data_IF_684259888657
#
_entry.id   IF_684259888657
#
_cell.length_a   1.000
_cell.length_b   1.000
_cell.length_c   1.000
_cell.angle_alpha   90.00
_cell.angle_beta   90.00
_cell.angle_gamma   90.00
#
_symmetry.space_group_name_H-M   'P 1'
#
loop_
_entity.id
_entity.type
_entity.pdbx_description
1 polymer ?
#
# COMPACT_ATOMS: atom_id res chain seq x y z
N UNK A 1 56.49 -50.68 -11.83
CA UNK A 1 55.15 -49.69 -12.25
C UNK A 1 54.08 -50.68 -11.66
N UNK A 2 53.17 -50.46 -10.73
CA UNK A 2 52.15 -51.03 -10.03
C UNK A 2 50.97 -50.36 -9.66
N UNK A 3 50.32 -50.49 -10.15
CA UNK A 3 48.63 -50.20 -10.30
C UNK A 3 48.20 -49.93 -8.77
N UNK A 4 47.48 -49.07 -8.28
CA UNK A 4 46.80 -49.72 -6.95
C UNK A 4 45.18 -49.43 -7.51
N UNK A 5 44.74 -50.59 -6.90
CA UNK A 5 43.24 -50.61 -7.63
C UNK A 5 42.10 -49.57 -6.33
N UNK A 6 41.60 -48.66 -7.01
CA UNK A 6 40.51 -47.73 -6.14
C UNK A 6 39.79 -48.34 -5.59
N UNK A 7 39.66 -47.75 -4.36
CA UNK A 7 38.55 -47.83 -3.37
C UNK A 7 37.38 -47.65 -3.59
N UNK A 8 36.25 -48.19 -4.23
CA UNK A 8 34.71 -47.81 -4.59
C UNK A 8 33.82 -48.10 -3.59
N UNK A 9 33.92 -46.79 -2.45
CA UNK A 9 33.26 -46.56 -1.19
C UNK A 9 31.80 -46.57 -1.43
N UNK A 10 31.29 -47.51 -1.21
CA UNK A 10 29.40 -47.44 -1.31
C UNK A 10 29.09 -46.99 0.28
N UNK A 11 28.39 -45.78 -0.41
CA UNK A 11 27.70 -45.15 0.79
C UNK A 11 26.23 -45.78 1.08
N UNK A 12 25.89 -46.19 2.37
CA UNK A 12 24.97 -46.80 2.55
C UNK A 12 23.81 -46.01 2.33
N UNK A 13 22.82 -46.16 1.79
CA UNK A 13 21.26 -45.83 0.97
C UNK A 13 20.73 -45.60 2.07
N UNK A 14 20.89 -46.29 3.48
CA UNK A 14 19.99 -46.25 4.38
C UNK A 14 19.94 -44.69 5.42
N UNK A 15 21.07 -44.04 5.08
CA UNK A 15 21.18 -42.61 5.60
C UNK A 15 20.80 -41.47 4.49
N UNK A 16 20.57 -41.27 3.29
CA UNK A 16 20.10 -40.39 2.13
C UNK A 16 18.34 -40.57 2.33
N UNK A 17 17.61 -41.21 3.45
CA UNK A 17 16.14 -41.44 2.98
C UNK A 17 16.03 -40.21 4.14
N UNK A 18 16.43 -40.46 4.94
CA UNK A 18 16.21 -39.70 6.66
C UNK A 18 16.60 -37.75 6.19
N UNK A 19 17.19 -37.80 5.13
CA UNK A 19 17.34 -36.21 4.83
C UNK A 19 16.87 -35.92 4.08
N UNK A 20 16.35 -36.76 3.26
CA UNK A 20 15.20 -36.22 1.90
C UNK A 20 13.84 -35.66 2.42
N UNK A 21 13.76 -36.27 3.63
CA UNK A 21 12.24 -36.33 4.33
C UNK A 21 12.41 -35.06 5.47
N UNK A 22 13.48 -34.25 5.51
CA UNK A 22 14.03 -33.07 6.78
C UNK A 22 13.83 -32.05 5.40
N UNK A 23 14.68 -32.13 4.42
CA UNK A 23 14.46 -31.09 3.15
C UNK A 23 13.01 -31.07 2.81
N UNK A 24 12.03 -31.60 2.30
CA UNK A 24 10.71 -31.83 1.86
C UNK A 24 9.60 -30.24 2.82
N UNK A 25 10.03 -31.03 3.99
CA UNK A 25 9.68 -29.72 5.62
C UNK A 25 9.24 -28.55 5.57
N UNK A 26 11.22 -27.92 4.86
CA UNK A 26 11.34 -26.78 5.28
C UNK A 26 10.96 -25.96 3.99
N UNK A 27 10.41 -26.89 2.25
CA UNK A 27 9.88 -25.48 1.67
C UNK A 27 8.78 -25.58 1.96
N UNK A 28 7.85 -26.02 2.84
CA UNK A 28 6.64 -25.34 3.00
C UNK A 28 6.02 -24.45 4.02
N UNK A 29 7.07 -23.85 4.61
CA UNK A 29 7.23 -22.90 5.67
C UNK A 29 6.97 -21.26 5.00
N UNK A 30 8.18 -21.39 3.82
CA UNK A 30 8.40 -20.04 3.31
C UNK A 30 7.07 -19.37 2.09
N UNK A 31 6.01 -18.36 2.30
CA UNK A 31 5.46 -17.62 1.79
C UNK A 31 4.26 -18.55 0.82
N UNK A 32 3.95 -20.00 0.26
CA UNK A 32 3.78 -20.60 -0.79
C UNK A 32 2.10 -20.18 -0.94
N UNK A 33 1.69 -19.79 -0.09
CA UNK A 33 -0.20 -20.25 0.31
C UNK A 33 -0.86 -19.68 -1.24
N UNK A 34 -0.33 -18.69 -2.43
CA UNK A 34 -0.38 -18.46 -3.20
C UNK A 34 -0.30 -19.35 -4.65
N UNK A 35 1.02 -20.03 -4.48
CA UNK A 35 1.83 -20.92 -5.04
C UNK A 35 0.57 -22.12 -5.02
N UNK A 36 0.35 -22.78 -3.56
CA UNK A 36 -0.66 -24.17 -3.29
C UNK A 36 -2.20 -23.74 -4.10
N UNK A 37 -2.29 -22.51 -3.83
CA UNK A 37 -3.86 -21.76 -4.52
C UNK A 37 -3.81 -22.80 -5.87
N UNK A 38 -2.94 -21.97 -6.76
CA UNK A 38 -2.28 -22.28 -8.04
C UNK A 38 -2.16 -23.60 -8.55
N UNK A 39 -1.67 -24.10 -8.04
CA UNK A 39 -1.47 -25.77 -7.67
C UNK A 39 -3.00 -26.80 -7.52
N UNK A 40 -3.50 -26.57 -6.51
CA UNK A 40 -4.32 -27.25 -6.27
C UNK A 40 -5.77 -26.61 -7.19
N UNK A 41 -5.38 -25.60 -7.84
CA UNK A 41 -6.90 -24.56 -8.59
C UNK A 41 -7.04 -25.92 -9.80
N UNK A 42 -8.22 -25.71 -10.10
CA UNK A 42 -8.88 -26.65 -11.07
C UNK A 42 -8.25 -26.31 -12.34
N UNK A 43 -7.69 -25.01 -12.63
CA UNK A 43 -7.13 -24.37 -13.82
C UNK A 43 -6.08 -24.23 -13.83
N UNK A 44 -5.01 -25.55 -13.58
CA UNK A 44 -3.74 -25.36 -13.25
C UNK A 44 -3.12 -24.82 -14.77
N UNK A 45 -2.94 -23.84 -14.76
CA UNK A 45 -1.51 -23.14 -16.24
C UNK A 45 -0.21 -23.21 -15.39
N UNK A 46 0.38 -23.93 -15.87
CA UNK A 46 1.81 -24.34 -15.68
C UNK A 46 2.84 -23.40 -16.00
N UNK A 47 2.63 -22.37 -16.48
CA UNK A 47 3.24 -21.48 -16.94
C UNK A 47 3.54 -20.40 -16.16
N UNK A 48 2.23 -20.39 -15.36
CA UNK A 48 2.57 -19.11 -14.03
C UNK A 48 2.82 -20.25 -12.42
N UNK A 49 2.72 -21.07 -12.72
CA UNK A 49 3.64 -21.54 -11.51
C UNK A 49 5.06 -22.12 -11.64
N UNK A 50 5.28 -22.52 -12.87
CA UNK A 50 6.54 -22.46 -13.36
C UNK A 50 7.56 -21.07 -13.72
N UNK A 51 7.00 -20.00 -14.03
CA UNK A 51 7.48 -19.13 -14.74
C UNK A 51 7.63 -19.19 -16.28
N UNK A 52 7.47 -20.66 -16.82
CA UNK A 52 8.07 -20.71 -18.24
C UNK A 52 7.26 -20.26 -19.17
N UNK A 53 7.47 -19.67 -19.92
CA UNK A 53 6.40 -19.38 -20.96
C UNK A 53 5.11 -18.39 -20.66
N UNK A 54 5.38 -17.64 -19.26
CA UNK A 54 4.25 -17.04 -18.41
C UNK A 54 4.41 -15.97 -20.18
N UNK A 55 2.56 -15.63 -20.01
CA UNK A 55 2.05 -14.81 -21.26
C UNK A 55 2.59 -13.05 -20.67
N UNK A 56 2.52 -12.41 -21.60
CA UNK A 56 2.69 -11.02 -21.06
C UNK A 56 1.31 -10.57 -20.70
N UNK A 57 1.93 -9.66 -19.44
CA UNK A 57 0.99 -9.12 -17.93
C UNK A 57 -0.61 -8.51 -19.29
N UNK A 58 -0.01 -7.80 -19.96
CA UNK A 58 -1.26 -7.11 -21.25
C UNK A 58 -1.58 -7.88 -21.99
N UNK A 59 -1.25 -9.04 -22.49
CA UNK A 59 -1.85 -10.16 -23.04
C UNK A 59 -3.41 -10.49 -22.10
N UNK A 60 -2.65 -11.23 -21.43
CA UNK A 60 -3.75 -11.56 -19.68
C UNK A 60 -4.86 -10.92 -19.82
N UNK A 61 -4.61 -9.37 -19.30
CA UNK A 61 -5.49 -8.86 -19.11
C UNK A 61 -6.97 -8.31 -20.42
N UNK A 62 -6.08 -8.52 -21.69
CA UNK A 62 -6.88 -8.58 -22.96
C UNK A 62 -7.50 -9.54 -23.04
N UNK A 63 -7.07 -10.57 -23.12
CA UNK A 63 -7.32 -12.09 -23.61
C UNK A 63 -8.22 -12.55 -22.55
N UNK A 64 -8.50 -12.42 -21.43
CA UNK A 64 -9.22 -13.52 -20.23
C UNK A 64 -10.41 -12.10 -19.11
N UNK A 65 -10.76 -11.40 -20.07
CA UNK A 65 -12.08 -10.75 -19.52
C UNK A 65 -13.08 -11.62 -18.40
N UNK A 66 -13.46 -12.60 -18.45
CA UNK A 66 -13.85 -13.65 -17.35
C UNK A 66 -13.18 -13.93 -16.45
N UNK A 67 -11.91 -13.74 -16.44
CA UNK A 67 -10.93 -14.79 -15.36
C UNK A 67 -10.16 -13.36 -14.52
N UNK A 68 -11.07 -12.80 -13.35
CA UNK A 68 -10.86 -11.52 -12.55
C UNK A 68 -9.19 -11.77 -12.04
N UNK A 69 -9.27 -13.15 -11.31
CA UNK A 69 -8.16 -13.34 -10.31
C UNK A 69 -7.06 -13.21 -11.95
N UNK A 70 -7.05 -14.07 -12.61
CA UNK A 70 -5.59 -14.02 -13.40
C UNK A 70 -5.28 -12.56 -14.01
N UNK A 71 -6.33 -11.59 -14.25
CA UNK A 71 -6.67 -10.19 -14.93
C UNK A 71 -5.39 -9.22 -13.47
N UNK A 72 -6.37 -9.75 -12.18
CA UNK A 72 -5.67 -8.76 -10.95
C UNK A 72 -4.57 -9.41 -10.83
N UNK A 73 -3.90 -10.67 -10.84
CA UNK A 73 -2.48 -11.50 -10.78
C UNK A 73 -1.81 -10.21 -12.11
N UNK A 74 -2.33 -10.18 -13.41
CA UNK A 74 -1.56 -9.71 -14.23
C UNK A 74 -1.10 -7.89 -14.02
N UNK A 75 -1.97 -7.62 -13.48
CA UNK A 75 -2.31 -5.83 -13.11
C UNK A 75 -1.44 -5.58 -12.00
N UNK A 76 -1.06 -6.31 -10.92
CA UNK A 76 0.04 -6.28 -9.88
C UNK A 76 1.23 -6.76 -10.79
N UNK A 77 1.85 -7.75 -11.46
CA UNK A 77 2.65 -7.73 -12.08
C UNK A 77 3.79 -6.91 -13.26
N UNK A 78 2.56 -5.66 -13.65
CA UNK A 78 2.82 -4.60 -14.04
C UNK A 78 3.68 -3.80 -14.09
N UNK A 79 5.36 -3.25 -14.10
CA UNK A 79 6.00 -2.46 -13.73
C UNK A 79 5.85 -1.18 -14.84
N UNK A 80 6.79 -0.21 -13.98
CA UNK A 80 6.30 1.19 -15.00
C UNK A 80 7.46 0.99 -15.73
N UNK A 81 7.09 1.23 -17.13
CA UNK A 81 7.99 0.96 -18.38
C UNK A 81 9.17 1.86 -18.19
N UNK A 82 8.89 2.85 -18.11
CA UNK A 82 10.42 3.85 -18.54
C UNK A 82 11.12 3.61 -17.43
N UNK A 83 10.94 2.95 -15.82
CA UNK A 83 11.76 2.45 -14.98
C UNK A 83 12.66 1.48 -15.02
N UNK A 84 12.23 0.32 -16.35
CA UNK A 84 12.28 -0.74 -16.30
C UNK A 84 13.04 -1.03 -18.15
N UNK A 85 13.83 0.26 -18.75
CA UNK A 85 13.74 0.11 -19.78
C UNK A 85 12.74 0.28 -21.53
N UNK A 86 11.58 0.33 -20.91
CA UNK A 86 10.93 0.42 -21.98
C UNK A 86 10.41 2.13 -22.32
N UNK A 87 9.76 2.22 -23.52
CA UNK A 87 9.37 3.53 -23.92
C UNK A 87 8.21 4.32 -24.01
N UNK A 88 8.12 5.63 -24.15
CA UNK A 88 6.74 6.76 -23.28
C UNK A 88 5.57 6.37 -24.19
N UNK A 89 5.49 5.10 -25.33
CA UNK A 89 4.18 4.76 -25.89
C UNK A 89 4.08 3.51 -24.85
N UNK A 90 4.85 2.65 -24.00
CA UNK A 90 4.30 1.56 -23.13
C UNK A 90 3.94 2.70 -21.94
N UNK A 91 4.76 3.58 -21.16
CA UNK A 91 4.17 3.58 -20.10
C UNK A 91 2.55 4.53 -20.58
N UNK A 92 2.29 5.36 -21.69
CA UNK A 92 1.05 5.80 -22.25
C UNK A 92 0.04 4.03 -22.10
N UNK A 93 0.67 3.20 -22.89
CA UNK A 93 -0.66 2.31 -22.58
C UNK A 93 -0.68 1.34 -20.80
N UNK A 94 0.52 1.55 -20.40
CA UNK A 94 0.19 0.68 -19.07
C UNK A 94 -0.53 1.32 -18.10
N UNK A 95 -0.45 2.78 -18.23
CA UNK A 95 -0.94 3.86 -17.90
C UNK A 95 -2.60 3.62 -17.97
N UNK A 96 -3.01 3.64 -19.29
CA UNK A 96 -4.52 3.64 -20.01
C UNK A 96 -4.54 2.34 -19.76
N UNK A 97 -4.37 1.60 -19.52
CA UNK A 97 -5.04 0.03 -18.84
C UNK A 97 -5.06 -0.01 -17.41
N UNK A 98 -4.37 0.48 -16.65
CA UNK A 98 -4.38 0.87 -14.94
C UNK A 98 -5.49 1.65 -14.87
N UNK A 99 -5.48 2.87 -15.60
CA UNK A 99 -7.01 3.71 -15.59
C UNK A 99 -8.03 3.12 -15.85
N UNK A 100 -8.43 2.63 -16.80
CA UNK A 100 -9.33 1.33 -17.00
C UNK A 100 -9.84 0.34 -16.19
N UNK A 101 -8.36 -0.49 -15.91
CA UNK A 101 -9.17 -1.10 -14.59
C UNK A 101 -9.03 -0.65 -13.51
N UNK A 102 -9.01 0.29 -13.11
CA UNK A 102 -9.21 1.09 -11.97
C UNK A 102 -10.50 2.24 -11.30
N UNK A 103 -10.95 2.55 -12.82
CA UNK A 103 -12.35 3.06 -12.85
C UNK A 103 -13.46 2.30 -13.40
N UNK A 104 -13.55 1.36 -14.62
CA UNK A 104 -14.35 0.48 -15.05
C UNK A 104 -14.58 -0.87 -14.85
N UNK A 105 -13.46 -1.45 -14.15
CA UNK A 105 -13.33 -3.36 -14.02
C UNK A 105 -14.59 -3.97 -13.26
N UNK A 106 -15.43 -4.32 -14.22
CA UNK A 106 -16.61 -4.84 -13.00
C UNK A 106 -16.14 -5.66 -11.61
N UNK A 107 -14.87 -6.25 -11.70
CA UNK A 107 -14.63 -7.22 -9.89
C UNK A 107 -13.66 -5.83 -9.44
N UNK A 108 -13.95 -5.55 -8.22
CA UNK A 108 -13.34 -5.19 -6.85
C UNK A 108 -11.70 -5.24 -6.76
N UNK A 109 -11.58 -6.82 -6.68
CA UNK A 109 -10.30 -6.85 -7.10
C UNK A 109 -9.57 -6.32 -7.53
N UNK A 110 -9.78 -6.37 -9.22
CA UNK A 110 -8.92 -5.81 -10.00
C UNK A 110 -9.25 -4.06 -9.81
N UNK A 111 -10.04 -3.57 -9.68
CA UNK A 111 -10.08 -2.12 -8.82
C UNK A 111 -8.74 -1.74 -8.36
N UNK A 112 -8.94 -2.52 -7.21
CA UNK A 112 -8.21 -2.56 -6.10
C UNK A 112 -6.53 -2.96 -6.46
N UNK A 113 -6.22 -3.66 -7.31
CA UNK A 113 -4.81 -4.09 -7.39
C UNK A 113 -4.57 -3.44 -8.51
N UNK A 114 -5.19 -2.68 -9.76
CA UNK A 114 -4.99 -1.49 -10.40
C UNK A 114 -4.25 -0.55 -9.62
N UNK A 115 -5.26 -0.46 -8.64
CA UNK A 115 -4.96 1.09 -7.82
C UNK A 115 -3.78 0.91 -7.13
N UNK A 116 -3.10 -0.01 -6.40
CA UNK A 116 -2.38 -0.90 -5.24
C UNK A 116 -0.75 -0.42 -6.86
N UNK A 117 -0.96 -0.92 -7.97
CA UNK A 117 -0.19 -1.01 -9.40
C UNK A 117 0.22 0.89 -9.32
N UNK A 118 -0.83 1.18 -9.18
CA UNK A 118 -0.86 3.04 -9.82
C UNK A 118 0.45 3.81 -8.92
N UNK A 119 0.02 3.09 -7.40
CA UNK A 119 0.77 3.32 -6.20
C UNK A 119 2.22 3.47 -6.60
N UNK A 120 2.63 2.65 -7.14
CA UNK A 120 3.86 2.24 -6.82
C UNK A 120 4.73 2.99 -7.85
N UNK A 121 3.94 3.88 -9.05
CA UNK A 121 4.61 4.31 -10.28
C UNK A 121 4.93 5.61 -9.68
N UNK A 122 6.11 6.46 -10.21
CA UNK A 122 6.71 7.50 -10.08
C UNK A 122 6.17 8.26 -10.96
N UNK A 123 5.27 8.35 -11.98
CA UNK A 123 4.54 8.75 -12.95
C UNK A 123 3.89 9.96 -12.09
N UNK A 124 3.39 11.53 -12.60
CA UNK A 124 2.36 12.29 -11.59
C UNK A 124 1.04 11.68 -12.08
N UNK A 125 0.82 11.53 -13.73
CA UNK A 125 -0.69 11.27 -14.27
C UNK A 125 -0.79 10.00 -13.47
N UNK A 126 -0.15 9.21 -12.86
CA UNK A 126 -0.58 8.07 -11.94
C UNK A 126 -0.82 8.58 -10.64
N UNK A 127 -1.09 9.98 -9.95
CA UNK A 127 -1.52 10.51 -9.04
C UNK A 127 -3.08 11.21 -9.36
N UNK A 128 -2.92 11.86 -10.37
CA UNK A 128 -4.67 12.33 -11.10
C UNK A 128 -5.86 10.75 -11.49
N UNK A 129 -4.88 9.82 -11.92
CA UNK A 129 -5.54 8.68 -11.92
C UNK A 129 -6.20 8.59 -10.45
N UNK A 130 -4.91 7.77 -9.40
CA UNK A 130 -5.91 8.09 -8.13
C UNK A 130 -6.96 9.21 -7.44
N UNK A 131 -6.86 10.75 -7.56
CA UNK A 131 -7.67 11.07 -7.06
C UNK A 131 -8.54 11.17 -8.13
N UNK A 132 -8.99 10.61 -9.59
CA UNK A 132 -9.96 10.69 -10.26
C UNK A 132 -10.79 9.13 -9.71
N UNK A 133 -10.20 8.41 -9.53
CA UNK A 133 -10.78 6.86 -8.62
C UNK A 133 -11.19 7.49 -7.65
N UNK A 134 -10.72 8.27 -6.23
CA UNK A 134 -11.59 8.25 -5.15
C UNK A 134 -12.42 9.17 -5.04
N UNK A 135 -12.67 10.19 -6.13
CA UNK A 135 -13.54 11.03 -6.60
C UNK A 135 -15.00 10.40 -7.22
N UNK A 136 -14.70 9.23 -8.00
CA UNK A 136 -15.84 8.16 -8.26
C UNK A 136 -16.46 7.36 -7.18
N UNK A 137 -17.74 7.45 -7.09
CA UNK A 137 -18.93 6.65 -6.49
C UNK A 137 -19.39 5.89 -7.09
N UNK A 138 -19.00 5.70 -8.18
CA UNK A 138 -20.02 4.39 -9.36
C UNK A 138 -20.44 3.27 -8.87
N UNK A 139 -19.39 2.51 -7.97
CA UNK A 139 -19.99 1.24 -7.78
C UNK A 139 -21.22 1.31 -7.31
N UNK A 140 -21.91 -0.22 -7.66
CA UNK A 140 -23.37 -0.57 -7.08
C UNK A 140 -23.13 -0.92 -5.26
N UNK A 141 -21.90 -1.41 -5.15
CA UNK A 141 -21.31 -1.86 -3.48
C UNK A 141 -20.78 -0.97 -2.85
N UNK A 142 -21.42 -0.03 -2.14
CA UNK A 142 -20.70 1.01 -0.84
C UNK A 142 -19.51 0.22 -0.23
N UNK A 143 -19.42 -0.78 0.41
CA UNK A 143 -18.38 -1.38 0.85
C UNK A 143 -17.29 -1.01 -0.03
N UNK A 144 -17.27 -1.62 -1.18
CA UNK A 144 -16.24 -2.16 -2.01
C UNK A 144 -16.05 -0.68 -2.72
N UNK A 145 -16.57 0.34 -3.08
CA UNK A 145 -16.46 2.01 -2.90
C UNK A 145 -15.41 2.56 -1.88
N UNK A 146 -15.69 2.23 -0.83
CA UNK A 146 -15.03 3.06 0.62
C UNK A 146 -13.47 2.20 0.75
N UNK A 147 -13.33 0.95 0.78
CA UNK A 147 -12.12 0.30 0.47
C UNK A 147 -11.68 0.20 -0.84
N UNK A 148 -11.63 0.57 -1.90
CA UNK A 148 -11.54 1.30 -3.11
C UNK A 148 -10.86 3.03 -2.98
N UNK A 149 -11.57 3.89 -2.56
CA UNK A 149 -11.19 5.36 -1.79
C UNK A 149 -10.20 5.40 -0.82
N UNK A 150 -10.30 4.28 0.16
CA UNK A 150 -8.89 4.14 1.44
C UNK A 150 -7.57 3.62 0.55
N UNK A 151 -7.90 3.00 -0.38
CA UNK A 151 -6.69 2.01 -0.83
C UNK A 151 -5.62 3.08 -1.94
N UNK A 152 -6.90 4.48 -2.46
CA UNK A 152 -6.22 5.72 -3.24
C UNK A 152 -5.70 6.24 -2.72
N UNK A 153 -5.91 6.86 -1.35
CA UNK A 153 -5.35 7.67 -0.51
C UNK A 153 -4.34 7.02 0.42
N UNK A 154 -4.14 6.25 0.40
CA UNK A 154 -2.59 4.91 0.76
C UNK A 154 -1.83 4.65 -0.54
N UNK A 155 -2.21 4.57 -1.63
CA UNK A 155 -1.23 4.82 -3.20
C UNK A 155 -1.02 6.08 -2.96
N UNK A 156 -1.51 7.52 -3.15
CA UNK A 156 -1.04 9.24 -2.87
C UNK A 156 0.01 8.95 -1.77
N UNK A 157 -0.21 8.20 -0.33
CA UNK A 157 0.68 8.59 0.27
C UNK A 157 2.15 7.77 -0.01
N UNK A 158 2.15 6.86 -0.66
CA UNK A 158 3.26 6.30 -1.43
C UNK A 158 3.90 6.67 -2.38
N UNK A 159 3.43 7.31 -3.15
CA UNK A 159 3.88 8.24 -4.39
C UNK A 159 4.39 9.47 -3.96
N UNK A 160 3.81 10.13 -2.83
CA UNK A 160 4.62 11.74 -1.97
C UNK A 160 4.61 12.93 -3.32
N UNK A 161 3.25 12.95 -4.18
CA UNK A 161 3.03 13.68 -5.25
C UNK A 161 2.77 15.05 -4.60
N UNK A 162 3.35 16.04 -4.97
CA UNK A 162 3.37 17.44 -4.33
C UNK A 162 1.49 17.98 -4.86
N UNK A 163 1.54 17.49 -5.96
CA UNK A 163 0.02 18.46 -6.91
C UNK A 163 -1.18 17.55 -6.04
N UNK A 164 -0.96 15.97 -5.16
CA UNK A 164 -1.88 15.35 -4.52
C UNK A 164 -2.50 16.11 -3.03
N UNK A 165 -1.78 16.40 -2.87
CA UNK A 165 -1.91 17.14 -1.39
C UNK A 165 -2.79 17.41 -1.17
N UNK A 166 -3.46 18.50 -2.04
CA UNK A 166 -4.25 19.30 -1.84
C UNK A 166 -5.78 18.80 -1.61
N UNK A 167 -6.02 17.19 -2.12
CA UNK A 167 -6.71 16.39 -2.16
C UNK A 167 -6.64 15.75 -1.04
N UNK A 168 -5.68 15.45 0.05
CA UNK A 168 -5.67 15.02 1.18
C UNK A 168 -5.68 16.29 2.06
N UNK A 169 -5.58 17.43 1.89
CA UNK A 169 -5.67 18.29 3.09
C UNK A 169 -7.37 18.38 3.04
N UNK A 170 -8.30 17.69 1.72
CA UNK A 170 -9.66 18.20 1.78
C UNK A 170 -10.17 17.24 2.09
N UNK A 171 -9.98 16.02 2.40
CA UNK A 171 -10.23 14.37 2.83
C UNK A 171 -10.21 14.84 4.25
N UNK A 172 -8.87 15.18 4.68
CA UNK A 172 -8.23 15.36 6.40
C UNK A 172 -9.10 16.06 7.10
N UNK A 173 -9.70 17.64 6.24
CA UNK A 173 -10.80 18.91 6.68
C UNK A 173 -12.18 18.53 6.59
N UNK A 174 -12.32 17.47 5.61
CA UNK A 174 -13.72 16.81 5.58
C UNK A 174 -14.45 16.93 7.16
N UNK A 175 -15.71 17.72 7.56
CA UNK A 175 -16.53 17.57 8.70
C UNK A 175 -16.52 16.06 9.03
N UNK A 176 -17.06 15.40 9.99
CA UNK A 176 -17.30 14.15 10.46
C UNK A 176 -19.02 13.83 9.84
N UNK A 177 -19.04 12.45 9.58
CA UNK A 177 -20.44 12.26 9.31
C UNK A 177 -21.67 12.75 10.13
N UNK A 178 -23.00 13.02 9.62
CA UNK A 178 -24.14 13.92 10.14
C UNK A 178 -24.25 12.24 11.23
N UNK A 179 -25.14 13.02 12.41
CA UNK A 179 -25.59 11.95 13.49
C UNK A 179 -26.26 10.88 13.19
N UNK A 180 -27.33 11.25 11.79
CA UNK A 180 -28.46 10.14 11.63
C UNK A 180 -27.49 9.22 10.63
N UNK A 181 -26.23 9.46 10.27
CA UNK A 181 -25.25 8.40 9.29
C UNK A 181 -25.41 6.89 9.76
N UNK A 182 -25.46 6.18 9.18
CA UNK A 182 -24.87 4.43 9.37
C UNK A 182 -24.01 4.34 10.43
N UNK A 183 -23.05 3.44 11.32
CA UNK A 183 -22.10 3.58 12.07
C UNK A 183 -21.26 2.89 10.96
N UNK A 184 -21.37 2.21 9.79
CA UNK A 184 -20.59 2.28 8.66
C UNK A 184 -20.11 2.97 7.86
N UNK A 185 -20.94 3.98 7.26
CA UNK A 185 -20.78 4.86 6.90
C UNK A 185 -19.27 6.28 7.62
N UNK A 186 -19.88 5.92 9.10
CA UNK A 186 -18.60 7.03 10.23
C UNK A 186 -17.72 6.30 10.11
N UNK A 187 -17.46 5.05 10.01
CA UNK A 187 -16.37 4.09 10.57
C UNK A 187 -15.60 4.55 8.86
N UNK A 188 -16.18 4.50 7.79
CA UNK A 188 -15.39 4.57 6.33
C UNK A 188 -14.76 6.12 6.33
N UNK A 189 -15.84 7.18 6.69
CA UNK A 189 -15.22 8.57 6.67
C UNK A 189 -13.95 8.72 7.70
N UNK A 190 -14.39 7.76 8.60
CA UNK A 190 -12.87 8.07 10.01
C UNK A 190 -11.43 7.45 9.37
N UNK A 191 -11.60 6.40 8.89
CA UNK A 191 -10.96 5.62 8.19
C UNK A 191 -10.19 6.42 7.04
N UNK A 192 -11.02 6.72 6.17
CA UNK A 192 -10.54 7.90 5.20
C UNK A 192 -9.68 9.02 5.48
N UNK A 193 -10.07 9.80 6.29
CA UNK A 193 -9.61 10.91 7.30
C UNK A 193 -8.03 10.18 7.87
N UNK A 194 -7.92 9.49 8.65
CA UNK A 194 -6.60 9.12 9.28
C UNK A 194 -5.56 8.75 8.67
N UNK A 195 -6.04 7.74 6.78
CA UNK A 195 -5.07 7.93 6.20
C UNK A 195 -4.82 8.91 5.42
N UNK A 196 -5.51 10.16 5.78
CA UNK A 196 -5.27 10.98 4.74
C UNK A 196 -4.09 12.30 5.72
N UNK A 197 -4.85 12.36 6.98
CA UNK A 197 -3.97 12.99 8.04
C UNK A 197 -2.48 12.31 8.00
N UNK A 198 -2.23 10.94 7.83
CA UNK A 198 -1.16 9.75 7.87
C UNK A 198 -0.32 10.23 7.07
N UNK A 199 -1.03 10.71 5.63
CA UNK A 199 -0.54 10.49 4.48
C UNK A 199 0.45 12.74 4.61
N UNK A 200 -0.41 13.42 4.84
CA UNK A 200 0.00 14.59 5.21
C UNK A 200 1.33 14.55 5.98
N UNK A 201 1.43 14.11 7.34
CA UNK A 201 3.11 13.88 7.82
C UNK A 201 3.95 13.79 6.67
N UNK A 202 3.45 13.21 5.70
CA UNK A 202 4.91 13.29 5.12
C UNK A 202 5.61 13.91 3.87
N UNK A 203 4.07 15.14 3.93
CA UNK A 203 4.68 16.58 3.61
C UNK A 203 5.31 17.49 4.14
N UNK A 204 6.42 18.15 3.90
CA UNK A 204 6.93 19.16 4.80
C UNK A 204 6.33 20.61 4.55
N UNK A 205 5.40 20.54 4.03
CA UNK A 205 4.59 21.91 3.37
C UNK A 205 3.81 22.33 4.09
N UNK A 206 4.20 24.06 4.36
CA UNK A 206 3.10 24.47 5.56
C UNK A 206 1.75 24.33 5.10
N UNK A 207 1.49 24.54 4.19
CA UNK A 207 -0.40 23.97 4.08
C UNK A 207 -1.05 22.25 4.60
N UNK A 208 0.45 21.50 4.35
CA UNK A 208 -0.09 20.06 5.24
C UNK A 208 -0.34 20.39 6.66
N UNK A 209 0.68 21.10 7.00
CA UNK A 209 0.78 21.38 8.78
C UNK A 209 -0.56 22.21 9.75
N UNK A 210 -0.83 23.57 8.37
CA UNK A 210 -2.14 23.90 8.87
C UNK A 210 -3.25 23.17 8.34
N UNK A 211 -3.27 22.35 7.97
CA UNK A 211 -4.53 20.58 7.86
C UNK A 211 -4.38 20.27 8.84
N UNK A 212 -3.01 19.39 9.28
CA UNK A 212 -3.00 18.87 10.50
C UNK A 212 -3.27 19.76 12.19
N UNK A 213 -2.82 20.98 12.20
CA UNK A 213 -3.22 22.26 12.89
C UNK A 213 -5.27 22.07 13.47
N UNK A 214 -5.56 22.15 12.19
CA UNK A 214 -6.85 22.66 11.65
C UNK A 214 -8.28 20.83 12.62
N UNK A 215 -7.60 20.01 12.15
CA UNK A 215 -7.97 18.82 12.43
C UNK A 215 -7.42 18.62 14.15
N UNK A 216 -6.41 19.25 14.63
CA UNK A 216 -6.45 19.03 16.38
C UNK A 216 -7.29 19.94 17.19
N UNK A 217 -7.42 21.07 15.87
CA UNK A 217 -8.78 22.31 16.70
C UNK A 217 -10.27 21.59 16.21
N UNK A 218 -9.87 20.85 15.08
CA UNK A 218 -12.05 21.16 14.94
C UNK A 218 -12.38 19.70 15.60
N UNK A 219 -11.26 18.44 15.27
CA UNK A 219 -11.77 17.09 15.40
C UNK A 219 -12.23 16.90 16.87
N UNK A 220 -13.42 16.35 16.69
CA UNK A 220 -14.53 15.82 18.58
C UNK A 220 -13.39 14.09 18.62
N UNK A 221 -13.21 13.39 17.47
CA UNK A 221 -12.56 12.39 17.94
C UNK A 221 -11.15 11.79 18.28
N UNK A 222 -10.89 10.96 18.94
CA UNK A 222 -9.54 11.12 19.30
C UNK A 222 -8.95 10.43 18.49
N UNK A 223 -9.42 9.27 17.68
CA UNK A 223 -8.65 8.60 16.49
C UNK A 223 -7.93 9.88 15.55
N UNK A 224 -8.58 10.46 14.86
CA UNK A 224 -7.89 11.45 13.62
C UNK A 224 -7.13 12.37 14.36
N UNK A 225 -7.56 12.68 15.90
CA UNK A 225 -6.47 13.82 16.43
C UNK A 225 -5.50 12.92 17.17
N UNK A 226 -5.37 12.06 17.70
CA UNK A 226 -3.68 11.43 17.90
C UNK A 226 -3.22 11.04 16.49
N UNK A 227 -3.53 10.50 15.59
CA UNK A 227 -2.68 10.73 14.46
C UNK A 227 -2.30 12.11 14.20
N UNK A 228 -3.57 13.15 13.75
CA UNK A 228 -2.63 14.24 13.55
C UNK A 228 -1.29 14.65 14.14
N UNK A 229 -1.57 14.26 15.38
CA UNK A 229 -0.29 14.77 16.62
C UNK A 229 0.83 14.20 16.17
N UNK A 230 0.78 12.57 15.61
CA UNK A 230 1.70 11.75 15.52
C UNK A 230 2.46 12.74 13.98
N UNK A 231 1.35 12.79 13.21
CA UNK A 231 2.41 13.51 11.51
C UNK A 231 2.53 14.82 11.77
N UNK A 232 1.93 15.54 12.75
CA UNK A 232 2.75 17.12 12.90
C UNK A 232 4.14 16.81 13.56
N UNK A 233 4.37 15.84 14.34
CA UNK A 233 5.26 15.27 15.11
C UNK A 233 6.79 15.07 13.65
N UNK A 234 6.21 14.04 12.94
CA UNK A 234 6.76 13.34 11.36
C UNK A 234 7.24 14.58 10.80
N UNK A 235 6.01 15.66 10.71
CA UNK A 235 6.55 16.75 9.48
C UNK A 235 7.57 18.07 9.99
N UNK A 236 7.22 18.21 11.30
CA UNK A 236 7.62 19.33 11.69
C UNK A 236 9.19 19.14 13.02
N UNK A 237 9.15 17.66 12.97
CA UNK A 237 10.53 17.40 14.27
C UNK A 237 9.89 17.96 15.16
N UNK A 238 9.04 18.64 16.02
CA UNK A 238 8.37 18.70 17.13
C UNK A 238 7.29 17.92 17.66
N UNK A 239 7.94 17.81 18.98
CA UNK A 239 6.54 17.69 19.96
C UNK A 239 5.55 18.52 20.43
N UNK A 240 4.36 18.38 20.29
CA UNK A 240 3.43 19.02 20.71
C UNK A 240 1.83 18.69 21.49
N UNK A 241 1.62 19.57 22.59
CA UNK A 241 0.58 19.01 23.42
C UNK A 241 -0.72 18.17 22.77
N UNK A 242 -0.45 16.87 23.73
CA UNK A 242 -1.85 16.17 23.39
C UNK A 242 -3.21 16.28 23.79
N UNK A 243 -2.96 17.26 25.08
CA UNK A 243 -4.58 17.52 25.81
C UNK A 243 -5.54 18.37 24.57
N UNK A 244 -6.66 18.30 24.31
CA UNK A 244 -7.40 19.56 23.46
C UNK A 244 -6.90 20.86 23.87
N UNK A 245 -7.72 20.76 25.26
CA UNK A 245 -7.86 22.26 25.72
C UNK A 245 -6.62 23.29 25.59
N UNK A 246 -5.39 22.69 25.30
CA UNK A 246 -4.01 23.42 25.00
C UNK A 246 -4.07 23.80 23.15
N UNK A 247 -5.14 22.84 22.61
CA UNK A 247 -5.08 23.76 20.90
C UNK A 247 -6.47 24.48 21.17
N UNK A 248 -7.32 24.80 22.10
CA UNK A 248 -8.33 25.97 21.93
C UNK A 248 -7.65 27.44 22.12
N UNK A 249 -6.18 27.37 22.82
CA UNK A 249 -5.82 28.70 23.18
C UNK A 249 -5.10 29.27 21.68
N UNK A 250 -5.25 30.57 21.67
CA UNK A 250 -4.74 31.04 20.04
C UNK A 250 -3.07 30.80 20.20
N UNK A 251 -2.29 30.72 21.00
CA UNK A 251 -0.74 30.24 21.12
C UNK A 251 -0.09 29.13 21.19
N UNK A 252 -1.12 28.34 20.76
CA UNK A 252 -0.07 26.82 20.67
C UNK A 252 1.35 26.82 20.44
N UNK A 253 2.39 26.53 21.26
CA UNK A 253 3.66 26.89 21.03
C UNK A 253 3.82 25.03 20.86
N UNK A 254 5.15 24.57 20.23
CA UNK A 254 5.59 23.09 20.46
C UNK A 254 6.35 23.22 21.90
N UNK A 255 5.92 21.85 22.70
CA UNK A 255 6.39 21.38 24.18
C UNK A 255 8.01 21.75 23.75
N UNK A 256 8.48 21.63 24.89
CA UNK A 256 9.95 21.79 24.39
C UNK A 256 10.62 20.47 24.69
N UNK A 257 11.23 19.73 23.81
CA UNK A 257 11.54 18.72 24.14
C UNK A 257 11.84 18.39 25.93
N UNK A 258 11.27 17.09 26.58
CA UNK A 258 11.80 17.19 27.56
C UNK A 258 13.47 15.93 27.43
N UNK A 259 14.29 17.16 27.42
CA UNK A 259 15.68 16.37 27.59
C UNK A 259 15.63 15.28 28.65
N UNK A 260 15.01 14.22 28.18
CA UNK A 260 15.08 12.85 28.96
C UNK A 260 16.18 12.69 29.99
N UNK A 261 16.29 12.87 31.14
CA UNK A 261 17.11 12.94 32.14
C UNK A 261 17.99 12.08 31.77
N UNK A 262 17.97 10.72 31.62
CA UNK A 262 18.72 9.77 30.86
C UNK A 262 19.86 10.23 29.80
N UNK A 263 19.38 11.10 29.03
CA UNK A 263 20.42 12.00 27.85
C UNK A 263 21.25 12.66 28.30
N UNK A 264 20.51 13.67 29.22
CA UNK A 264 21.18 14.93 29.95
C UNK A 264 22.64 14.21 30.77
N UNK A 265 22.60 12.82 31.72
CA UNK A 265 23.37 12.36 32.31
C UNK A 265 24.49 11.12 31.62
N UNK A 266 24.08 10.72 30.54
CA UNK A 266 24.45 9.93 29.30
C UNK A 266 25.45 10.47 28.78
N UNK A 267 24.98 11.60 28.08
CA UNK A 267 25.52 12.16 26.88
C UNK A 267 25.45 11.55 25.62
N UNK A 268 24.72 10.48 25.74
CA UNK A 268 24.23 9.64 24.37
C UNK A 268 23.09 10.17 23.65
N UNK A 269 23.25 10.56 22.50
CA UNK A 269 22.66 11.36 21.43
C UNK A 269 22.45 9.42 20.63
N UNK A 270 20.87 9.21 20.57
CA UNK A 270 20.46 7.91 19.68
C UNK A 270 20.46 8.50 18.09
#
# INVERSE_FOLDING_TARGET
MTRQPGLRGMIPWRRCVGLLGIAGAFLSIVGCAARWDELMSHQRDWRYITGHNKPHPLEVIRDNPSDGHRRAQALAELKEPLKNGGNAQDQDAYLNVLQKSATQDPLPLCRLTAVRCLGKYRDPRAARILEDVYQRQHFKDPENNSLIRKEALVALEKMQDPDSKHLLIRVARQPGPPVEASLSDRQQTQDEKIVAIRALGKFKDNDCVEALFYVMKNEKEIGPRNRALLSLRESTGKNWPAQREAWQRADVAPVPEENNFIQRVTGWKW
#
